data_IF_237769845996
#
_entry.id   IF_237769845996
#
_cell.length_a   1.000
_cell.length_b   1.000
_cell.length_c   1.000
_cell.angle_alpha   90.00
_cell.angle_beta   90.00
_cell.angle_gamma   90.00
#
_symmetry.space_group_name_H-M   'P 1'
#
loop_
_entity.id
_entity.type
_entity.pdbx_description
1 polymer ?
#
# COMPACT_ATOMS: atom_id res chain seq x y z
N UNK A 1 -15.52 -4.59 2.89
CA UNK A 1 -15.59 -3.36 3.57
C UNK A 1 -14.57 -4.32 4.82
N UNK A 2 -13.66 -4.35 5.80
CA UNK A 2 -12.83 -4.29 6.56
C UNK A 2 -12.90 -3.60 7.59
N UNK A 3 -12.90 -3.84 9.21
CA UNK A 3 -12.64 -3.00 10.25
C UNK A 3 -10.92 -2.77 10.29
N UNK A 4 -10.62 -1.63 10.41
CA UNK A 4 -9.26 -0.85 10.34
C UNK A 4 -8.44 -1.40 11.94
N UNK A 5 -7.87 -1.77 11.73
CA UNK A 5 -6.92 -2.33 12.77
C UNK A 5 -6.41 -1.46 14.26
N UNK A 6 -5.99 -1.55 15.32
CA UNK A 6 -5.57 -0.58 16.13
C UNK A 6 -4.43 0.22 15.73
N UNK A 7 -3.44 -0.41 15.21
CA UNK A 7 -2.42 0.76 15.03
C UNK A 7 -2.84 1.14 13.61
N UNK A 8 -3.41 0.58 12.46
CA UNK A 8 -3.27 1.68 11.08
C UNK A 8 -4.30 2.73 11.21
N UNK A 9 -5.29 2.39 12.54
CA UNK A 9 -6.04 3.54 13.01
C UNK A 9 -5.27 4.63 13.61
N UNK A 10 -4.10 4.02 14.32
CA UNK A 10 -3.69 4.99 15.38
C UNK A 10 -2.56 5.73 14.19
N UNK A 11 -1.66 5.20 13.38
CA UNK A 11 -0.81 6.16 11.67
C UNK A 11 -2.15 6.70 11.34
N UNK A 12 -2.93 6.42 11.24
CA UNK A 12 -4.46 7.59 10.14
C UNK A 12 -4.63 8.62 11.18
N UNK A 13 -4.43 8.86 12.63
CA UNK A 13 -5.37 10.18 13.13
C UNK A 13 -3.58 10.64 13.35
N UNK A 14 -2.89 10.43 13.55
CA UNK A 14 -1.36 10.73 13.88
C UNK A 14 -0.59 11.62 12.71
N UNK A 15 -1.40 11.57 11.12
CA UNK A 15 -0.77 12.06 10.14
C UNK A 15 -1.15 13.72 10.48
N UNK A 16 0.36 14.29 10.30
CA UNK A 16 0.05 15.59 10.19
C UNK A 16 0.97 16.53 9.16
N UNK A 17 0.78 17.87 9.02
CA UNK A 17 1.68 18.29 8.14
C UNK A 17 3.30 18.27 9.00
N UNK A 18 4.31 18.36 8.22
CA UNK A 18 5.60 17.72 9.17
C UNK A 18 5.91 16.34 9.58
N UNK A 19 4.68 15.54 10.05
CA UNK A 19 4.81 14.34 10.34
C UNK A 19 4.34 13.24 9.32
N UNK A 20 4.75 12.62 8.48
CA UNK A 20 3.63 11.86 7.80
C UNK A 20 3.58 10.32 8.03
N UNK A 21 2.86 9.41 8.35
CA UNK A 21 3.21 8.65 8.20
C UNK A 21 2.79 7.13 7.67
N UNK A 22 3.42 7.71 6.27
CA UNK A 22 3.90 6.36 5.09
C UNK A 22 5.12 6.19 5.52
N UNK A 23 5.44 5.01 4.99
CA UNK A 23 7.21 4.33 4.54
C UNK A 23 7.45 4.37 3.45
N UNK A 24 8.64 4.39 2.76
CA UNK A 24 9.65 4.04 1.87
C UNK A 24 10.72 3.11 1.96
N UNK A 25 10.49 2.41 0.96
CA UNK A 25 11.31 1.27 1.24
C UNK A 25 12.48 1.36 -0.21
N UNK A 26 13.74 1.22 -0.45
CA UNK A 26 14.56 1.21 -1.67
C UNK A 26 15.76 -0.09 -1.34
N UNK A 27 15.05 -0.45 -2.59
CA UNK A 27 15.89 -1.96 -2.72
C UNK A 27 16.73 -1.75 -3.57
N UNK A 28 17.98 -2.67 -3.89
CA UNK A 28 19.23 -2.92 -5.03
C UNK A 28 18.78 -4.29 -5.48
N UNK A 29 18.72 -4.72 -6.87
CA UNK A 29 18.67 -5.70 -7.22
C UNK A 29 19.73 -6.15 -8.22
N UNK A 30 20.34 -7.42 -8.34
CA UNK A 30 20.72 -7.33 -9.58
C UNK A 30 20.02 -8.15 -10.75
N UNK A 31 20.09 -7.41 -11.93
CA UNK A 31 19.11 -7.71 -12.89
C UNK A 31 19.82 -8.37 -14.03
N UNK A 32 21.29 -8.79 -14.15
CA UNK A 32 22.44 -9.02 -15.40
C UNK A 32 21.66 -10.87 -16.01
N UNK A 33 21.06 -11.36 -14.65
CA UNK A 33 20.69 -13.13 -14.82
C UNK A 33 19.53 -13.14 -15.33
N UNK A 34 18.69 -12.01 -15.18
CA UNK A 34 16.86 -12.40 -15.98
C UNK A 34 17.05 -12.36 -17.36
N UNK A 35 16.59 -13.73 -17.32
CA UNK A 35 16.64 -14.06 -18.92
C UNK A 35 15.62 -13.07 -20.02
N UNK A 36 16.74 -12.60 -21.12
CA UNK A 36 15.90 -11.66 -22.18
C UNK A 36 16.23 -9.62 -21.62
N UNK A 37 16.86 -9.90 -20.52
CA UNK A 37 17.30 -8.77 -19.66
C UNK A 37 15.71 -8.09 -19.55
N UNK A 38 16.76 -6.98 -18.22
CA UNK A 38 15.63 -6.25 -17.44
C UNK A 38 14.88 -5.04 -18.59
N UNK A 39 13.83 -4.86 -18.15
CA UNK A 39 13.10 -3.13 -18.81
C UNK A 39 12.14 -3.07 -18.04
N UNK A 40 11.51 -1.77 -17.70
CA UNK A 40 10.71 -0.87 -16.90
C UNK A 40 9.16 -2.17 -17.29
N UNK A 41 8.85 -2.20 -18.45
CA UNK A 41 7.34 -2.56 -18.81
C UNK A 41 7.45 -4.14 -18.32
N UNK A 42 8.32 -5.09 -18.57
CA UNK A 42 8.47 -6.10 -17.94
C UNK A 42 8.15 -5.82 -16.33
N UNK A 43 8.87 -5.56 -15.83
CA UNK A 43 8.69 -4.99 -14.42
C UNK A 43 7.18 -4.86 -14.13
N UNK A 44 6.82 -4.09 -14.56
CA UNK A 44 5.30 -3.29 -14.26
C UNK A 44 4.56 -4.34 -14.42
N UNK A 45 4.48 -5.29 -15.95
CA UNK A 45 3.63 -6.23 -16.26
C UNK A 45 3.66 -7.37 -15.42
N UNK A 46 4.72 -7.58 -14.81
CA UNK A 46 4.79 -8.45 -13.47
C UNK A 46 4.46 -8.10 -12.25
N UNK A 47 4.17 -6.90 -11.85
CA UNK A 47 3.10 -6.20 -10.49
C UNK A 47 2.02 -6.53 -10.63
N UNK A 48 1.63 -5.95 -12.02
CA UNK A 48 0.11 -5.96 -12.50
C UNK A 48 -0.09 -7.40 -12.32
N UNK A 49 -0.08 -8.29 -12.69
CA UNK A 49 -0.03 -9.74 -12.85
C UNK A 49 -0.70 -10.23 -11.59
N UNK A 50 0.15 -9.45 -10.42
CA UNK A 50 0.46 -9.97 -9.28
C UNK A 50 -0.49 -9.08 -8.23
N UNK A 51 -0.42 -7.97 -8.75
CA UNK A 51 -0.93 -7.06 -7.49
C UNK A 51 -2.73 -7.55 -7.28
N UNK A 52 -3.37 -8.42 -8.03
CA UNK A 52 -4.60 -9.32 -7.17
C UNK A 52 -4.22 -10.14 -5.31
N UNK A 53 -2.67 -10.50 -5.31
CA UNK A 53 -2.24 -11.28 -4.26
C UNK A 53 -1.85 -10.09 -3.58
N UNK A 54 -1.86 -9.21 -3.55
CA UNK A 54 -1.71 -7.48 -2.39
C UNK A 54 -2.73 -7.13 -2.55
N UNK A 55 -4.10 -7.25 -2.02
CA UNK A 55 -5.61 -6.68 -1.81
C UNK A 55 -5.16 -5.52 -1.33
N UNK A 56 -4.24 -4.84 0.32
CA UNK A 56 -3.86 -3.37 1.10
C UNK A 56 -3.74 -2.73 -0.16
N UNK A 57 -2.89 -2.92 -1.77
CA UNK A 57 -2.34 -1.62 -2.62
C UNK A 57 -3.78 -1.38 -2.82
N UNK A 58 -5.04 -2.13 -2.58
CA UNK A 58 -6.73 -1.86 -3.50
C UNK A 58 -7.40 -0.96 -2.24
N UNK A 59 -6.82 -0.95 -1.56
CA UNK A 59 -7.62 -0.55 -0.12
C UNK A 59 -7.94 0.91 0.13
N UNK A 60 -9.35 1.41 -0.16
CA UNK A 60 -9.54 3.19 0.59
C UNK A 60 -9.88 2.87 1.97
N UNK A 61 -9.48 4.07 2.90
CA UNK A 61 -10.11 4.49 3.86
C UNK A 61 -11.49 5.20 3.86
N UNK A 62 -12.59 4.18 4.20
CA UNK A 62 -13.69 5.31 4.33
C UNK A 62 -14.32 5.79 5.52
N UNK A 63 -14.55 7.03 5.60
CA UNK A 63 -15.33 7.37 6.89
C UNK A 63 -16.31 6.92 7.27
N UNK A 64 -16.60 6.23 8.47
CA UNK A 64 -17.74 6.45 8.96
C UNK A 64 -18.60 7.10 9.29
N UNK A 65 -20.25 7.51 9.15
CA UNK A 65 -20.90 8.53 9.75
C UNK A 65 -20.87 8.54 10.75
N UNK A 66 -21.14 10.51 11.30
CA UNK A 66 -21.12 10.65 12.52
C UNK A 66 -19.74 10.19 13.78
N UNK A 67 -18.53 9.66 12.92
CA UNK A 67 -17.21 9.53 13.59
C UNK A 67 -17.72 8.78 14.72
N UNK A 68 -18.75 7.59 14.15
CA UNK A 68 -18.82 6.61 15.74
C UNK A 68 -18.26 5.35 16.11
N UNK A 69 -16.77 5.38 14.92
CA UNK A 69 -16.10 4.17 14.82
C UNK A 69 -14.66 5.03 13.87
N UNK A 70 -13.69 4.24 13.95
CA UNK A 70 -12.45 3.97 13.14
C UNK A 70 -12.92 4.20 11.54
N UNK A 71 -12.66 4.96 10.73
CA UNK A 71 -12.57 4.74 9.12
C UNK A 71 -12.64 2.93 8.61
N UNK A 72 -13.28 3.01 7.90
CA UNK A 72 -12.81 0.98 7.83
C UNK A 72 -12.06 0.83 5.95
N UNK A 73 -11.61 -0.17 5.50
CA UNK A 73 -10.72 -0.34 4.40
C UNK A 73 -12.27 -1.10 3.28
N UNK A 74 -12.27 -0.31 2.59
CA UNK A 74 -13.15 -0.59 1.62
C UNK A 74 -12.26 -1.34 0.61
#
# INVERSE_FOLDING_TARGET
>A
MRRMDGLSAFLYHEEQSGAVMHTLKISIMDTSKIPGGWNYDRFRDSVARRLHLLPMFRWKALKVPFGLHHPVWV
#
